data_IF_666049565315
#
_entry.id   IF_666049565315
#
_cell.length_a   1.000
_cell.length_b   1.000
_cell.length_c   1.000
_cell.angle_alpha   90.00
_cell.angle_beta   90.00
_cell.angle_gamma   90.00
#
_symmetry.space_group_name_H-M   'P 1'
#
loop_
_entity.id
_entity.type
_entity.pdbx_description
1 polymer ?
#
# COMPACT_ATOMS: atom_id res chain seq x y z
N UNK A 1 3.71 1.99 -19.91
CA UNK A 1 2.32 1.72 -18.96
C UNK A 1 2.64 2.27 -17.63
N UNK A 2 1.95 3.55 -16.99
CA UNK A 2 1.74 3.86 -15.71
C UNK A 2 0.64 3.42 -15.19
N UNK A 3 0.90 1.89 -14.65
CA UNK A 3 -0.83 1.39 -14.23
C UNK A 3 -0.94 2.58 -13.09
N UNK A 4 -2.76 2.50 -13.10
CA UNK A 4 -2.64 3.78 -11.62
C UNK A 4 -2.86 2.46 -10.82
N UNK A 5 -2.09 2.85 -9.71
CA UNK A 5 -1.44 1.65 -8.31
C UNK A 5 -3.01 2.30 -7.67
N UNK A 6 -4.02 1.25 -7.70
CA UNK A 6 -5.62 1.29 -7.04
C UNK A 6 -4.78 0.50 -5.40
N UNK A 7 -5.31 1.18 -4.42
CA UNK A 7 -4.93 0.96 -3.23
C UNK A 7 -5.01 -0.42 -2.72
N UNK A 8 -6.11 -1.09 -3.29
CA UNK A 8 -7.07 -2.13 -3.09
C UNK A 8 -6.45 -3.21 -3.74
N UNK A 9 -6.04 -2.51 -4.97
CA UNK A 9 -5.02 -3.89 -5.57
C UNK A 9 -3.83 -4.16 -5.60
N UNK A 10 -2.89 -2.71 -4.74
CA UNK A 10 -2.13 -3.73 -4.11
C UNK A 10 -2.19 -4.56 -3.09
N UNK A 11 -3.64 -4.25 -1.90
CA UNK A 11 -3.52 -4.49 -0.72
C UNK A 11 -3.85 -6.79 -1.28
N UNK A 12 -4.41 -6.69 -2.40
CA UNK A 12 -5.03 -7.42 -2.41
C UNK A 12 -3.47 -8.67 -2.46
N UNK A 13 -2.87 -8.02 -3.68
CA UNK A 13 -1.20 -8.76 -3.93
C UNK A 13 -0.46 -8.88 -2.87
N UNK A 14 -0.88 -8.17 -1.74
CA UNK A 14 0.06 -8.56 -0.49
C UNK A 14 -0.63 -9.59 0.19
N UNK A 15 -1.86 -9.89 0.32
CA UNK A 15 -3.21 -10.49 1.14
C UNK A 15 -3.67 -11.68 0.46
N UNK A 16 -3.46 -12.14 -0.19
CA UNK A 16 -4.17 -12.75 -1.30
C UNK A 16 -4.99 -13.77 -0.69
N UNK A 17 -4.56 -14.10 0.50
CA UNK A 17 -5.48 -15.10 1.70
C UNK A 17 -6.58 -14.23 2.14
N UNK A 18 -6.94 -13.00 1.58
CA UNK A 18 -7.95 -12.22 2.22
C UNK A 18 -9.37 -12.98 1.66
N UNK A 19 -10.45 -13.09 2.30
CA UNK A 19 -12.38 -13.17 1.67
C UNK A 19 -12.26 -11.89 0.74
N UNK A 20 -11.94 -10.92 1.24
CA UNK A 20 -12.62 -9.73 0.16
C UNK A 20 -11.26 -8.31 0.35
N UNK A 21 -11.90 -7.54 -0.79
CA UNK A 21 -10.61 -6.36 -0.75
C UNK A 21 -10.75 -5.28 0.30
N UNK A 22 -11.44 -5.21 1.04
CA UNK A 22 -11.80 -4.66 2.12
C UNK A 22 -11.11 -5.34 3.18
N UNK A 23 -11.04 -6.71 3.38
CA UNK A 23 -10.39 -7.05 4.37
C UNK A 23 -8.51 -6.87 4.20
N UNK A 24 -8.37 -7.42 2.35
CA UNK A 24 -6.77 -7.20 2.32
C UNK A 24 -6.78 -5.30 2.53
N UNK A 25 -7.35 -4.67 1.76
CA UNK A 25 -7.19 -2.85 2.26
C UNK A 25 -6.80 -2.57 4.17
N UNK A 26 -8.12 -3.19 5.05
CA UNK A 26 -7.69 -3.38 6.32
C UNK A 26 -6.06 -3.40 6.60
N UNK A 27 -5.54 -5.14 6.32
CA UNK A 27 -4.45 -5.63 6.55
C UNK A 27 -3.08 -5.08 6.08
N UNK A 28 -3.21 -4.48 4.89
CA UNK A 28 -1.97 -3.38 4.51
C UNK A 28 -1.93 -1.59 4.99
N UNK A 29 -2.90 -1.29 5.49
CA UNK A 29 -3.22 -0.25 6.14
C UNK A 29 -2.94 -0.56 7.52
N UNK A 30 -2.76 -1.01 8.06
CA UNK A 30 -2.57 -1.83 9.76
C UNK A 30 -1.23 -2.31 9.56
N UNK A 31 -0.41 -2.71 8.69
CA UNK A 31 0.67 -3.19 8.49
C UNK A 31 1.82 -2.10 7.91
N UNK A 32 1.55 -0.96 6.92
CA UNK A 32 1.95 0.50 6.86
C UNK A 32 2.26 1.22 8.34
N UNK A 33 0.99 1.16 9.11
CA UNK A 33 1.12 2.21 10.31
C UNK A 33 1.96 1.38 11.13
N UNK A 34 2.20 0.14 11.52
CA UNK A 34 3.01 -1.02 12.19
C UNK A 34 3.84 -0.71 11.92
N UNK A 35 4.59 -0.54 10.39
CA UNK A 35 6.21 -0.03 10.20
C UNK A 35 6.62 1.68 10.43
N UNK A 36 7.15 1.97 11.47
CA UNK A 36 7.36 3.31 11.43
C UNK A 36 8.29 3.87 10.31
N UNK A 37 9.09 3.41 9.93
CA UNK A 37 9.73 4.12 9.13
C UNK A 37 9.33 4.05 7.69
N UNK A 38 8.31 3.56 7.18
CA UNK A 38 7.65 3.31 6.09
C UNK A 38 6.83 4.61 6.37
N UNK A 39 5.72 4.71 7.47
CA UNK A 39 4.97 5.97 8.14
C UNK A 39 5.32 7.31 7.45
N UNK A 40 6.75 7.57 8.01
CA UNK A 40 7.87 8.88 8.41
C UNK A 40 7.88 9.16 6.75
N UNK A 41 8.08 8.07 5.61
CA UNK A 41 8.27 8.61 5.10
C UNK A 41 7.13 8.59 3.75
N UNK A 42 6.26 8.28 4.08
CA UNK A 42 4.65 8.66 3.29
C UNK A 42 4.11 10.02 3.68
N UNK A 43 3.90 10.57 4.97
CA UNK A 43 3.36 11.14 5.18
C UNK A 43 3.70 12.53 4.94
N UNK A 44 5.00 12.64 4.36
CA UNK A 44 5.56 14.13 3.37
C UNK A 44 5.03 14.21 1.99
N UNK A 45 4.03 12.49 1.59
CA UNK A 45 3.86 12.70 0.54
C UNK A 45 2.32 12.63 0.44
N UNK A 46 1.89 13.67 1.59
CA UNK A 46 0.00 13.97 1.41
C UNK A 46 -0.56 12.47 1.99
N UNK A 47 0.00 11.25 2.20
CA UNK A 47 -0.72 9.91 2.64
C UNK A 47 -1.65 10.20 4.14
N UNK A 48 -3.00 10.13 3.81
CA UNK A 48 -3.80 9.88 5.05
C UNK A 48 -4.15 8.26 4.74
N UNK A 49 -3.87 7.23 6.22
CA UNK A 49 -4.32 6.62 6.48
C UNK A 49 -6.08 6.07 5.79
N UNK A 50 -6.43 5.13 5.33
CA UNK A 50 -7.69 4.58 5.12
C UNK A 50 -8.32 5.85 4.24
N UNK A 51 -7.91 7.09 3.31
CA UNK A 51 -9.01 7.09 2.47
C UNK A 51 -8.02 7.18 1.01
N UNK A 52 -6.87 6.49 0.95
CA UNK A 52 -6.33 6.80 -0.32
C UNK A 52 -6.98 5.45 -1.63
N UNK A 53 -8.00 5.78 -2.39
CA UNK A 53 -8.38 5.05 -3.60
C UNK A 53 -7.65 4.78 -4.68
N UNK A 54 -6.51 5.91 -4.50
CA UNK A 54 -5.33 5.28 -5.15
C UNK A 54 -4.15 6.23 -4.86
N UNK A 55 -3.02 5.90 -5.05
CA UNK A 55 -1.56 5.82 -4.74
C UNK A 55 -0.89 6.85 -5.88
N UNK A 56 -0.05 7.31 -5.25
CA UNK A 56 0.63 8.35 -6.22
C UNK A 56 1.95 7.40 -7.05
N UNK A 57 2.85 8.11 -7.72
CA UNK A 57 3.68 7.05 -7.96
C UNK A 57 4.93 6.55 -6.91
N UNK A 58 5.25 7.86 -6.47
CA UNK A 58 5.89 8.32 -5.04
C UNK A 58 5.42 7.35 -4.01
N UNK A 59 4.53 7.21 -3.70
CA UNK A 59 3.65 6.95 -2.73
C UNK A 59 4.12 5.02 -2.36
N UNK A 60 3.91 4.96 -3.87
CA UNK A 60 4.05 3.22 -4.37
C UNK A 60 5.37 2.60 -4.26
N UNK A 61 6.27 3.53 -4.70
CA UNK A 61 7.61 3.61 -4.24
C UNK A 61 8.08 3.59 -3.15
N UNK A 62 7.53 3.96 -2.27
CA UNK A 62 8.24 4.36 -0.79
C UNK A 62 6.95 2.43 -0.10
N UNK A 63 6.21 2.13 -0.40
CA UNK A 63 5.36 0.93 0.17
C UNK A 63 6.57 0.49 -0.22
N UNK A 64 6.40 -0.06 -1.66
CA UNK A 64 7.30 -1.44 -1.75
C UNK A 64 8.53 -1.68 -1.61
N UNK A 65 9.31 -0.31 -1.56
CA UNK A 65 10.17 -0.17 -0.75
C UNK A 65 10.93 -0.84 0.89
N UNK A 66 9.93 -0.65 1.18
CA UNK A 66 9.79 -1.20 2.72
C UNK A 66 8.64 -2.66 3.06
N UNK A 67 8.24 -2.74 2.32
CA UNK A 67 7.34 -4.02 2.20
C UNK A 67 7.89 -5.05 1.18
N UNK A 68 8.49 -4.83 -0.05
CA UNK A 68 8.85 -5.29 -1.22
C UNK A 68 7.61 -5.24 -2.10
N UNK A 69 7.90 -5.44 -3.45
CA UNK A 69 7.27 -5.28 -4.70
C UNK A 69 6.57 -6.66 -4.77
N UNK A 70 5.13 -6.84 -4.84
CA UNK A 70 4.46 -8.13 -5.20
C UNK A 70 4.45 -8.54 -6.51
N UNK A 71 4.62 -7.33 -7.39
CA UNK A 71 4.70 -7.54 -8.66
C UNK A 71 6.34 -7.78 -9.21
N UNK A 72 7.52 -7.71 -8.34
CA UNK A 72 8.80 -8.54 -8.87
C UNK A 72 8.68 -9.64 -8.53
N UNK A 73 8.60 -11.18 -9.19
CA UNK A 73 8.61 -12.24 -8.81
C UNK A 73 10.73 -12.47 -8.31
#
# INVERSE_FOLDING_TARGET
MKRFLSFAVLAVMYFPGCATSKNAVRCLSRWIKDCNPLVKELIPTGYLPYNHRYLTAKQYKIITKHLGDPYED
#
